data_IF_580716282477
#
_entry.id   IF_580716282477
#
_cell.length_a   1.000
_cell.length_b   1.000
_cell.length_c   1.000
_cell.angle_alpha   90.00
_cell.angle_beta   90.00
_cell.angle_gamma   90.00
#
_symmetry.space_group_name_H-M   'P 1'
#
loop_
_entity.id
_entity.type
_entity.pdbx_description
1 polymer ?
#
# COMPACT_ATOMS: atom_id res chain seq x y z
N UNK A 1 -58.89 46.57 10.56
CA UNK A 1 -57.98 45.99 9.47
C UNK A 1 -56.93 45.35 9.79
N UNK A 2 -56.97 44.04 9.61
CA UNK A 2 -56.86 42.88 8.90
C UNK A 2 -56.83 41.29 8.78
N UNK A 3 -58.16 40.89 8.58
CA UNK A 3 -58.16 39.40 9.50
C UNK A 3 -57.30 38.58 8.79
N UNK A 4 -56.51 38.13 9.20
CA UNK A 4 -55.12 36.70 8.26
C UNK A 4 -56.04 35.44 8.61
N UNK A 5 -57.33 35.71 7.65
CA UNK A 5 -56.90 34.17 7.31
C UNK A 5 -56.48 33.01 7.01
N UNK A 6 -56.40 32.22 8.26
CA UNK A 6 -55.35 31.01 8.11
C UNK A 6 -55.75 30.17 6.94
N UNK A 7 -55.04 29.63 6.23
CA UNK A 7 -55.09 28.76 5.35
C UNK A 7 -55.40 27.26 5.74
N UNK A 8 -56.44 26.86 6.02
CA UNK A 8 -56.88 25.46 6.32
C UNK A 8 -55.09 24.41 6.19
N UNK A 9 -54.64 23.98 6.95
CA UNK A 9 -53.70 22.57 6.56
C UNK A 9 -54.22 21.86 5.80
N UNK A 10 -53.82 21.49 4.84
CA UNK A 10 -53.73 20.02 4.05
C UNK A 10 -54.33 18.93 4.03
N UNK A 11 -55.79 18.35 4.01
CA UNK A 11 -56.20 17.09 4.37
C UNK A 11 -54.97 15.85 3.97
N UNK A 12 -54.44 14.90 4.32
CA UNK A 12 -53.83 13.80 3.58
C UNK A 12 -54.39 13.11 3.29
N UNK A 13 -54.27 12.10 2.06
CA UNK A 13 -55.10 11.12 1.72
C UNK A 13 -55.49 9.60 2.62
N UNK A 14 -54.35 9.87 3.51
CA UNK A 14 -55.20 8.64 4.53
C UNK A 14 -55.46 9.61 5.74
N UNK A 15 -56.50 8.92 6.79
CA UNK A 15 -57.12 9.23 7.61
C UNK A 15 -56.33 9.30 9.07
N UNK A 16 -56.28 10.41 9.17
CA UNK A 16 -55.55 11.01 10.57
C UNK A 16 -56.01 10.47 11.42
N UNK A 17 -57.22 10.11 12.05
CA UNK A 17 -57.77 9.95 13.27
C UNK A 17 -57.19 8.81 13.21
N UNK A 18 -57.30 7.63 12.69
CA UNK A 18 -57.02 6.15 12.23
C UNK A 18 -55.49 6.07 12.92
N UNK A 19 -54.53 7.15 12.86
CA UNK A 19 -53.07 7.00 13.22
C UNK A 19 -53.21 7.51 14.72
N UNK A 20 -54.30 8.03 15.22
CA UNK A 20 -54.08 8.50 16.79
C UNK A 20 -53.94 9.96 16.68
N UNK A 21 -54.19 10.66 16.13
CA UNK A 21 -54.21 11.74 16.21
C UNK A 21 -55.79 12.63 15.87
N UNK A 22 -56.88 13.24 16.78
CA UNK A 22 -57.41 13.80 17.06
C UNK A 22 -57.36 15.43 16.53
N UNK A 23 -58.94 15.52 16.05
CA UNK A 23 -58.48 16.65 15.15
C UNK A 23 -58.70 18.11 16.15
N UNK A 24 -57.46 18.67 15.65
CA UNK A 24 -56.89 19.84 16.78
C UNK A 24 -55.65 19.28 17.34
N UNK A 25 -55.12 18.08 17.67
CA UNK A 25 -54.26 17.80 18.27
C UNK A 25 -52.55 18.35 17.92
N UNK A 26 -51.82 18.08 18.99
CA UNK A 26 -50.32 18.75 18.03
C UNK A 26 -49.40 17.66 17.08
N UNK A 27 -50.04 17.86 15.76
CA UNK A 27 -48.72 17.21 14.85
C UNK A 27 -47.47 17.23 15.42
N UNK A 28 -46.54 16.36 15.07
CA UNK A 28 -44.85 16.45 15.27
C UNK A 28 -44.99 17.56 14.54
N UNK A 29 -43.64 18.38 14.86
CA UNK A 29 -43.26 19.20 14.35
C UNK A 29 -42.32 19.02 12.87
N UNK A 30 -42.38 20.40 12.26
CA UNK A 30 -41.75 19.67 10.37
C UNK A 30 -40.21 20.46 10.20
N UNK A 31 -39.62 19.39 10.30
CA UNK A 31 -37.63 19.53 11.09
C UNK A 31 -37.71 20.58 9.21
N UNK A 32 -36.82 21.50 10.33
CA UNK A 32 -36.43 22.03 8.90
C UNK A 32 -34.98 22.41 7.95
N UNK A 33 -34.05 21.32 9.01
CA UNK A 33 -32.90 21.32 8.63
C UNK A 33 -33.01 20.02 9.20
N UNK A 34 -31.56 18.75 7.84
CA UNK A 34 -31.71 17.57 8.78
C UNK A 34 -30.35 17.58 9.71
N UNK A 35 -30.68 16.58 10.49
CA UNK A 35 -29.75 16.38 11.74
C UNK A 35 -28.08 16.55 10.98
N UNK A 36 -27.71 17.19 12.09
CA UNK A 36 -26.18 16.62 11.71
C UNK A 36 -25.12 15.34 11.92
N UNK A 37 -24.58 15.28 10.91
CA UNK A 37 -23.84 14.28 10.93
C UNK A 37 -23.30 13.00 12.16
N UNK A 38 -22.76 13.95 12.78
CA UNK A 38 -22.54 13.72 14.32
C UNK A 38 -23.52 13.47 15.20
N UNK A 39 -24.56 13.48 15.66
CA UNK A 39 -25.25 13.82 17.03
C UNK A 39 -24.21 13.85 18.36
N UNK A 40 -24.37 14.29 19.28
CA UNK A 40 -23.38 14.34 20.47
C UNK A 40 -24.16 13.15 21.00
N UNK A 41 -23.36 12.50 21.40
CA UNK A 41 -23.45 11.14 22.47
C UNK A 41 -23.51 11.42 24.23
N UNK A 42 -24.15 10.84 24.84
CA UNK A 42 -24.70 11.66 26.04
C UNK A 42 -22.97 10.94 27.41
N UNK A 43 -22.73 10.01 26.33
CA UNK A 43 -21.28 9.13 27.28
C UNK A 43 -19.87 9.03 26.36
N UNK A 44 -18.73 9.37 27.20
CA UNK A 44 -17.21 9.57 26.38
C UNK A 44 -16.57 8.18 26.79
N UNK A 45 -15.87 7.28 25.86
CA UNK A 45 -15.70 6.10 25.97
C UNK A 45 -14.31 6.38 27.26
N UNK A 46 -14.26 5.05 27.97
CA UNK A 46 -13.31 4.70 29.09
C UNK A 46 -11.90 5.03 28.84
N UNK A 47 -11.06 6.14 29.33
CA UNK A 47 -10.02 5.71 29.55
C UNK A 47 -8.39 4.95 29.01
N UNK A 48 -7.75 4.88 28.37
CA UNK A 48 -6.66 3.92 28.19
C UNK A 48 -6.33 3.64 29.64
N UNK A 49 -5.93 2.68 29.70
CA UNK A 49 -4.85 1.66 30.94
C UNK A 49 -3.50 2.53 30.88
N UNK A 50 -2.66 3.12 32.23
CA UNK A 50 -1.92 3.54 32.44
C UNK A 50 -0.67 2.65 33.31
N UNK A 51 0.14 2.32 32.96
CA UNK A 51 1.24 1.11 33.94
C UNK A 51 2.21 0.75 32.84
N UNK A 52 3.28 0.46 33.43
CA UNK A 52 4.82 -0.27 32.91
C UNK A 52 4.82 -1.74 31.84
N UNK A 53 4.10 -2.15 32.20
CA UNK A 53 3.64 -3.50 31.42
C UNK A 53 2.84 -3.14 29.70
N UNK A 54 2.12 -2.32 30.15
CA UNK A 54 1.42 -1.72 29.00
C UNK A 54 2.11 -0.21 27.93
N UNK A 55 2.90 0.03 28.83
CA UNK A 55 4.16 1.01 28.02
C UNK A 55 4.29 -0.03 26.84
N UNK A 56 5.10 -1.14 28.13
CA UNK A 56 6.19 -1.92 27.30
C UNK A 56 5.57 -2.77 26.42
N UNK A 57 4.41 -3.20 26.43
CA UNK A 57 3.64 -3.59 25.17
C UNK A 57 3.43 -2.74 23.93
N UNK A 58 2.94 -1.67 24.24
CA UNK A 58 2.63 -0.36 23.83
C UNK A 58 4.29 -0.35 22.50
N UNK A 59 5.39 -0.24 23.22
CA UNK A 59 6.90 -0.58 22.79
C UNK A 59 6.74 -1.15 21.65
N UNK A 60 6.61 -2.58 22.30
CA UNK A 60 7.53 -3.95 21.39
C UNK A 60 6.31 -4.19 20.20
N UNK A 61 4.93 -3.64 20.12
CA UNK A 61 3.79 -3.20 19.23
C UNK A 61 4.93 -2.64 17.97
N UNK A 62 5.17 -1.35 18.63
CA UNK A 62 6.08 -0.68 17.15
C UNK A 62 7.36 -1.26 16.93
N UNK A 63 7.83 -1.57 17.39
CA UNK A 63 9.15 -2.42 17.15
C UNK A 63 9.04 -4.01 16.26
N UNK A 64 7.81 -4.44 16.82
CA UNK A 64 7.53 -5.41 15.71
C UNK A 64 6.70 -5.14 14.47
N UNK A 65 6.10 -4.05 14.02
CA UNK A 65 5.68 -3.22 13.18
C UNK A 65 6.90 -3.07 11.97
N UNK A 66 7.81 -2.59 12.52
CA UNK A 66 9.33 -2.58 11.95
C UNK A 66 9.61 -3.71 11.21
N UNK A 67 10.04 -4.52 12.08
CA UNK A 67 10.98 -5.58 12.61
C UNK A 67 10.25 -6.54 10.56
N UNK A 68 8.90 -6.80 11.12
CA UNK A 68 8.35 -7.48 10.01
C UNK A 68 8.29 -6.74 8.75
N UNK A 69 7.85 -5.19 8.90
CA UNK A 69 8.62 -4.80 7.65
C UNK A 69 9.90 -5.22 6.62
N UNK A 70 10.59 -4.94 7.57
CA UNK A 70 12.02 -5.71 6.86
C UNK A 70 12.28 -7.03 7.17
N UNK A 71 11.89 -7.84 7.34
CA UNK A 71 11.78 -9.18 7.28
C UNK A 71 11.46 -9.61 6.12
N UNK A 72 11.72 -10.67 5.44
CA UNK A 72 11.39 -11.66 3.69
C UNK A 72 10.19 -11.52 3.43
N UNK A 73 9.71 -11.82 4.66
CA UNK A 73 8.10 -12.38 4.36
C UNK A 73 7.25 -11.07 4.00
N UNK A 74 7.67 -9.87 3.81
CA UNK A 74 7.30 -8.48 3.29
C UNK A 74 7.02 -8.09 1.59
N UNK A 75 6.17 -8.95 1.47
CA UNK A 75 6.11 -8.64 -0.27
C UNK A 75 5.52 -7.32 -0.38
N UNK A 76 6.63 -6.72 -1.25
CA UNK A 76 6.57 -5.44 -2.16
C UNK A 76 5.89 -5.14 -3.54
N UNK A 77 5.02 -4.42 -3.05
CA UNK A 77 4.23 -4.37 -4.72
C UNK A 77 5.60 -3.65 -5.77
N UNK A 78 5.29 -5.05 -6.98
CA UNK A 78 6.52 -4.75 -7.43
C UNK A 78 6.62 -3.56 -8.32
N UNK A 79 7.22 -2.33 -8.62
CA UNK A 79 7.48 -1.46 -9.49
C UNK A 79 7.30 -1.35 -10.96
N UNK A 80 6.14 -0.97 -11.56
CA UNK A 80 6.04 -0.40 -12.70
C UNK A 80 7.17 -0.26 -13.81
N UNK A 81 7.25 -0.78 -14.62
CA UNK A 81 8.20 -0.49 -15.73
C UNK A 81 8.79 0.41 -15.90
N UNK A 82 9.63 1.05 -15.43
CA UNK A 82 10.03 2.21 -15.65
C UNK A 82 10.16 2.81 -17.58
N UNK A 83 9.82 4.15 -18.01
CA UNK A 83 9.86 3.91 -19.60
C UNK A 83 11.58 4.46 -19.77
N UNK A 84 12.20 4.63 -19.46
CA UNK A 84 13.67 4.71 -19.72
C UNK A 84 14.63 4.14 -19.13
N UNK A 85 15.90 3.43 -19.30
CA UNK A 85 16.68 2.85 -18.71
C UNK A 85 18.02 3.59 -18.60
N UNK A 86 17.78 3.76 -17.13
CA UNK A 86 19.44 4.87 -16.90
C UNK A 86 20.45 4.17 -16.47
N UNK A 87 21.90 4.38 -16.66
CA UNK A 87 23.07 3.55 -16.03
C UNK A 87 22.93 3.99 -14.61
N UNK A 88 22.24 4.59 -13.84
CA UNK A 88 22.48 5.15 -12.31
C UNK A 88 21.13 3.45 -11.61
N UNK A 89 20.77 2.78 -12.44
CA UNK A 89 19.93 1.47 -11.65
C UNK A 89 20.61 0.77 -11.54
N UNK A 90 22.21 0.55 -12.03
CA UNK A 90 23.07 -0.78 -11.58
C UNK A 90 23.56 -0.07 -10.14
N UNK A 91 23.43 1.31 -9.44
CA UNK A 91 23.82 1.40 -8.19
C UNK A 91 22.31 1.75 -7.33
N UNK A 92 21.35 1.91 -7.57
CA UNK A 92 20.33 2.30 -7.05
C UNK A 92 19.26 0.91 -6.52
N UNK A 93 20.00 -0.53 -7.03
CA UNK A 93 19.17 -1.89 -7.12
C UNK A 93 19.24 -2.08 -5.68
N UNK A 94 18.14 -1.94 -5.09
CA UNK A 94 18.34 -2.83 -3.55
C UNK A 94 18.29 -4.20 -3.64
N UNK A 95 18.83 -4.68 -3.02
CA UNK A 95 19.12 -6.61 -2.83
C UNK A 95 18.80 -6.51 -1.43
N UNK A 96 17.70 -7.43 -1.69
CA UNK A 96 17.21 -8.49 -0.65
C UNK A 96 17.02 -9.69 -0.71
N UNK A 97 17.34 -10.46 0.44
CA UNK A 97 17.51 -11.91 0.49
C UNK A 97 16.29 -12.31 0.24
N UNK A 98 16.14 -13.85 -0.70
CA UNK A 98 14.94 -13.98 -1.06
C UNK A 98 14.72 -15.17 -0.32
N UNK A 99 13.50 -15.29 0.63
CA UNK A 99 13.38 -16.60 1.38
C UNK A 99 12.45 -17.47 0.25
N UNK A 100 13.14 -18.58 0.67
CA UNK A 100 12.72 -19.77 0.10
C UNK A 100 11.94 -21.26 0.84
N UNK A 101 10.42 -20.92 0.21
CA UNK A 101 9.57 -22.06 0.87
C UNK A 101 9.96 -23.74 1.18
N UNK A 102 10.01 -24.49 1.75
CA UNK A 102 10.26 -25.91 1.69
C UNK A 102 8.94 -26.36 0.87
N UNK A 103 8.74 -26.82 -0.49
CA UNK A 103 7.85 -26.98 -1.43
C UNK A 103 7.74 -28.71 -1.63
N UNK A 104 8.20 -29.50 0.04
CA UNK A 104 7.88 -30.68 0.14
C UNK A 104 6.06 -30.79 1.02
N UNK A 105 5.97 -29.44 1.49
CA UNK A 105 4.81 -28.69 2.23
C UNK A 105 3.54 -28.00 1.40
N UNK A 106 3.95 -27.63 0.23
CA UNK A 106 3.09 -26.74 -0.39
C UNK A 106 2.63 -27.41 -2.05
N UNK A 107 1.74 -27.07 -2.55
CA UNK A 107 1.41 -27.64 -3.86
C UNK A 107 2.17 -27.00 -4.61
N UNK A 108 2.19 -28.01 -5.58
CA UNK A 108 3.41 -28.31 -6.93
C UNK A 108 2.98 -26.48 -7.69
N UNK A 109 1.34 -26.10 -7.49
CA UNK A 109 0.93 -25.16 -8.39
C UNK A 109 1.14 -23.78 -8.11
N UNK A 110 1.70 -23.15 -6.85
CA UNK A 110 2.45 -22.56 -6.09
C UNK A 110 3.94 -22.30 -6.41
N UNK A 111 4.34 -23.14 -6.94
CA UNK A 111 5.83 -23.12 -7.25
C UNK A 111 6.39 -21.76 -8.93
N UNK A 112 6.96 -20.77 -8.57
CA UNK A 112 7.07 -19.63 -9.11
C UNK A 112 8.00 -20.28 -10.40
N UNK A 113 6.89 -20.28 -11.58
CA UNK A 113 7.47 -20.86 -12.96
C UNK A 113 7.96 -19.67 -13.48
N UNK A 114 9.15 -19.97 -13.69
CA UNK A 114 10.07 -18.52 -14.91
C UNK A 114 9.18 -18.80 -16.58
N UNK A 115 7.74 -17.58 -16.77
CA UNK A 115 7.60 -18.08 -17.77
C UNK A 115 8.86 -17.14 -18.62
N UNK A 116 9.99 -18.04 -19.38
CA UNK A 116 10.72 -17.55 -20.49
C UNK A 116 9.67 -16.84 -20.97
N UNK A 117 9.51 -15.73 -21.36
CA UNK A 117 9.14 -14.93 -22.03
C UNK A 117 10.07 -15.05 -23.89
N UNK A 118 8.97 -15.75 -24.51
CA UNK A 118 9.91 -16.64 -25.48
C UNK A 118 10.34 -14.66 -26.46
N UNK A 119 11.59 -14.46 -25.99
CA UNK A 119 11.87 -13.87 -27.12
C UNK A 119 11.44 -13.47 -28.16
N UNK A 120 10.74 -12.53 -29.22
CA UNK A 120 10.59 -12.86 -30.62
C UNK A 120 11.48 -12.78 -31.33
N UNK A 121 12.41 -14.13 -31.68
CA UNK A 121 13.66 -14.24 -32.47
C UNK A 121 13.42 -12.95 -34.08
N UNK A 122 13.72 -11.46 -33.42
CA UNK A 122 13.62 -11.12 -34.81
C UNK A 122 14.63 -9.88 -34.75
N UNK A 123 15.82 -10.52 -35.26
CA UNK A 123 16.77 -10.22 -35.89
C UNK A 123 17.96 -9.01 -34.88
N UNK A 124 18.76 -9.43 -33.91
CA UNK A 124 19.93 -8.69 -33.85
C UNK A 124 21.11 -9.32 -34.36
N UNK A 125 21.33 -9.33 -35.64
CA UNK A 125 22.58 -9.58 -36.43
C UNK A 125 22.73 -7.80 -36.35
N UNK A 126 24.42 -7.61 -36.14
CA UNK A 126 25.13 -6.37 -35.90
C UNK A 126 24.26 -6.03 -34.58
N UNK A 127 25.18 -5.97 -32.80
CA UNK A 127 26.90 -5.05 -33.02
C UNK A 127 27.45 -7.17 -32.34
N UNK A 128 28.32 -7.35 -32.85
CA UNK A 128 29.63 -8.39 -32.86
C UNK A 128 30.51 -7.39 -32.94
N UNK A 129 30.83 -5.94 -32.49
CA UNK A 129 32.28 -5.42 -32.84
C UNK A 129 32.48 -5.05 -31.42
N UNK A 130 33.76 -5.52 -31.11
CA UNK A 130 34.59 -5.25 -29.96
C UNK A 130 34.43 -4.11 -28.67
N UNK A 131 34.39 -5.33 -28.08
CA UNK A 131 34.80 -5.01 -26.38
C UNK A 131 36.71 -5.90 -26.52
N UNK A 132 37.25 -5.38 -27.10
CA UNK A 132 38.91 -5.09 -26.52
C UNK A 132 39.72 -6.45 -25.75
N UNK A 133 40.34 -6.89 -26.10
CA UNK A 133 41.01 -7.77 -25.30
C UNK A 133 42.29 -7.25 -24.87
N UNK A 134 42.40 -6.03 -24.78
CA UNK A 134 44.29 -5.18 -24.48
C UNK A 134 43.90 -4.92 -23.27
N UNK A 135 43.55 -5.49 -22.07
CA UNK A 135 43.42 -4.98 -20.85
C UNK A 135 43.81 -5.96 -20.33
N UNK A 136 44.40 -7.45 -20.53
CA UNK A 136 45.20 -8.39 -19.68
C UNK A 136 46.78 -8.22 -20.04
N UNK A 137 47.85 -7.50 -21.32
CA UNK A 137 48.83 -7.44 -21.55
C UNK A 137 49.50 -6.29 -20.70
N UNK A 138 49.38 -5.49 -19.69
CA UNK A 138 49.71 -4.83 -18.90
C UNK A 138 50.32 -5.02 -17.62
N UNK A 139 49.96 -5.86 -16.97
CA UNK A 139 50.60 -6.24 -16.03
C UNK A 139 51.49 -7.59 -16.15
N UNK A 140 51.46 -8.18 -17.31
CA UNK A 140 52.48 -9.48 -17.23
C UNK A 140 53.78 -9.02 -17.67
N UNK A 141 54.01 -7.82 -18.29
CA UNK A 141 55.31 -7.39 -19.10
C UNK A 141 55.84 -6.33 -17.88
N UNK A 142 54.88 -5.73 -16.25
CA UNK A 142 55.45 -5.21 -14.94
C UNK A 142 56.53 -6.63 -14.30
N UNK A 143 56.17 -7.42 -14.54
CA UNK A 143 56.99 -8.67 -13.53
C UNK A 143 58.42 -9.31 -14.16
N UNK A 144 58.53 -8.89 -15.37
CA UNK A 144 59.34 -9.19 -16.39
C UNK A 144 60.28 -8.27 -16.37
N UNK A 145 60.09 -7.17 -15.90
CA UNK A 145 61.20 -6.09 -16.59
C UNK A 145 62.05 -5.74 -14.49
N UNK A 146 60.91 -6.66 -13.72
CA UNK A 146 61.69 -5.84 -12.48
C UNK A 146 62.75 -7.52 -12.20
N UNK A 147 62.62 -8.76 -12.36
CA UNK A 147 63.78 -9.87 -12.77
C UNK A 147 64.98 -9.52 -13.08
N UNK A 148 65.31 -8.83 -14.00
CA UNK A 148 66.22 -8.53 -15.08
C UNK A 148 66.93 -7.03 -14.11
N UNK A 149 66.50 -6.72 -13.47
CA UNK A 149 67.43 -5.24 -12.73
C UNK A 149 67.85 -5.24 -11.40
N UNK A 150 68.08 -7.04 -10.95
CA UNK A 150 68.58 -7.57 -10.18
C UNK A 150 69.41 -9.08 -10.10
N UNK A 151 70.09 -8.67 -11.19
CA UNK A 151 71.50 -9.47 -11.71
C UNK A 151 72.57 -8.66 -12.08
#
# INVERSE_FOLDING_TARGET
MAGNKGRGRAAYTFNIEAVGFSKGEKLPDVVLKPPPLFPDTDYKPVPLKTGEGEEYMLALKQELRETMKRMPYFIETPEERQDIERYSKRYMKVYKEEWIPDWRRLPREMMPRNKCKKGTLTNIIVIQQAQNPKRQKTQAKAHHSLILKMC
#
